data_IF_940314826145
#
_entry.id   IF_940314826145
#
_cell.length_a   1.000
_cell.length_b   1.000
_cell.length_c   1.000
_cell.angle_alpha   90.00
_cell.angle_beta   90.00
_cell.angle_gamma   90.00
#
_symmetry.space_group_name_H-M   'P 1'
#
loop_
_entity.id
_entity.type
_entity.pdbx_description
1 polymer ?
#
# COMPACT_ATOMS: atom_id res chain seq x y z
N UNK A 1 -26.12 22.21 14.43
CA UNK A 1 -25.12 22.29 15.65
C UNK A 1 -25.22 21.26 16.13
N UNK A 2 -25.77 21.00 16.88
CA UNK A 2 -25.74 19.72 18.26
C UNK A 2 -25.68 18.14 17.23
N UNK A 3 -26.22 17.99 16.06
CA UNK A 3 -26.17 17.60 15.35
C UNK A 3 -24.71 16.38 15.31
N UNK A 4 -24.16 17.87 14.46
CA UNK A 4 -22.54 17.76 14.32
C UNK A 4 -21.81 17.50 14.96
N UNK A 5 -22.17 18.17 16.52
CA UNK A 5 -21.28 17.55 17.53
C UNK A 5 -21.55 16.58 18.03
N UNK A 6 -23.09 15.93 17.86
CA UNK A 6 -23.14 14.63 18.61
C UNK A 6 -22.27 13.98 17.96
N UNK A 7 -22.37 13.89 16.42
CA UNK A 7 -21.77 12.96 15.33
C UNK A 7 -20.38 12.62 15.44
N UNK A 8 -19.41 14.13 15.97
CA UNK A 8 -18.07 14.08 15.87
C UNK A 8 -17.70 13.18 17.15
N UNK A 9 -18.80 13.36 18.68
CA UNK A 9 -18.50 12.52 19.83
C UNK A 9 -18.55 11.10 19.41
N UNK A 10 -19.62 10.77 18.59
CA UNK A 10 -19.67 9.42 18.25
C UNK A 10 -18.31 8.54 17.25
N UNK A 11 -18.17 9.78 16.76
CA UNK A 11 -17.07 9.16 15.97
C UNK A 11 -15.39 8.99 16.52
N UNK A 12 -15.45 10.34 17.47
CA UNK A 12 -13.99 9.99 18.73
C UNK A 12 -14.45 9.26 19.57
N UNK A 13 -15.36 8.59 20.24
CA UNK A 13 -15.96 7.42 21.05
C UNK A 13 -15.55 6.45 20.53
N UNK A 14 -16.38 6.03 19.31
CA UNK A 14 -16.66 4.93 18.67
C UNK A 14 -16.62 4.31 17.63
N UNK A 15 -15.13 5.10 16.80
CA UNK A 15 -14.54 4.43 16.03
C UNK A 15 -13.35 3.60 16.36
N UNK A 16 -12.53 2.55 15.02
CA UNK A 16 -11.74 2.26 14.80
C UNK A 16 -11.04 2.73 13.79
N UNK A 17 -9.57 2.59 13.83
CA UNK A 17 -8.56 2.87 13.06
C UNK A 17 -7.21 1.87 13.02
N UNK A 18 -6.89 2.03 12.10
CA UNK A 18 -4.89 0.74 11.83
C UNK A 18 -4.79 1.15 10.86
N UNK A 19 -3.69 1.27 10.20
CA UNK A 19 -2.89 1.05 9.16
C UNK A 19 -1.76 -0.15 9.10
N UNK A 20 -1.75 -0.85 7.78
CA UNK A 20 -1.23 -1.72 7.33
C UNK A 20 -0.69 -1.90 6.08
N UNK A 21 0.89 -2.44 5.76
CA UNK A 21 1.64 -2.73 4.97
C UNK A 21 1.13 -3.89 3.94
N UNK A 22 1.25 -4.61 3.38
CA UNK A 22 0.59 -5.74 2.52
C UNK A 22 1.20 -5.60 1.38
N UNK A 23 2.66 -6.59 0.87
CA UNK A 23 2.70 -7.19 -0.25
C UNK A 23 1.79 -8.15 -0.96
N UNK A 24 1.99 -7.51 -2.39
CA UNK A 24 1.32 -8.44 -3.20
C UNK A 24 0.91 -10.08 -3.21
N UNK A 25 -0.19 -10.38 -3.11
CA UNK A 25 -0.37 -12.19 -2.91
C UNK A 25 -0.61 -12.46 -1.58
N UNK A 26 -0.33 -11.29 -0.61
CA UNK A 26 -0.65 -11.76 0.92
C UNK A 26 -2.32 -11.38 1.60
N UNK A 27 -2.50 -11.91 2.29
CA UNK A 27 -3.61 -11.86 3.22
C UNK A 27 -3.21 -11.26 4.89
N UNK A 28 -4.51 -10.44 4.96
CA UNK A 28 -4.87 -10.06 6.51
C UNK A 28 -6.61 -10.09 6.86
N UNK A 29 -6.61 -10.15 8.19
CA UNK A 29 -7.67 -9.63 8.77
C UNK A 29 -8.18 -8.56 9.07
N UNK A 30 -9.54 -8.08 8.65
CA UNK A 30 -9.47 -6.57 9.06
C UNK A 30 -9.39 -6.26 10.54
N UNK A 31 -9.94 -7.07 11.36
CA UNK A 31 -9.97 -7.14 12.95
C UNK A 31 -8.72 -7.16 13.57
N UNK A 32 -7.65 -7.59 13.09
CA UNK A 32 -6.32 -7.97 13.50
C UNK A 32 -5.31 -6.56 13.09
N UNK A 33 -5.65 -5.47 11.89
CA UNK A 33 -5.12 -4.61 12.22
C UNK A 33 -6.34 -3.19 12.46
N UNK A 34 -7.46 -3.03 12.99
CA UNK A 34 -8.11 -1.96 13.36
C UNK A 34 -8.23 -2.06 15.06
N UNK A 35 -7.38 -0.95 15.65
CA UNK A 35 -7.64 -0.79 16.76
C UNK A 35 -8.67 0.07 17.40
N UNK A 36 -9.52 -0.01 18.36
CA UNK A 36 -10.36 0.66 18.68
C UNK A 36 -10.09 2.65 19.04
N UNK A 37 -10.47 3.10 19.09
CA UNK A 37 -10.10 4.65 19.23
C UNK A 37 -10.82 5.00 20.14
N UNK A 38 -11.95 4.53 21.32
CA UNK A 38 -12.62 4.94 22.29
C UNK A 38 -13.15 4.41 23.04
N UNK A 39 -14.08 4.34 24.24
CA UNK A 39 -14.73 3.30 25.04
C UNK A 39 -16.11 2.47 24.14
N UNK A 40 -16.77 3.10 23.21
CA UNK A 40 -17.85 2.85 22.54
C UNK A 40 -17.59 1.66 21.49
N UNK A 41 -16.35 1.82 21.09
CA UNK A 41 -16.03 0.57 19.84
C UNK A 41 -16.26 -0.73 20.05
N UNK A 42 -17.44 -0.86 19.09
CA UNK A 42 -17.67 -2.14 19.04
C UNK A 42 -17.68 -2.62 17.60
N UNK A 43 -16.98 -3.74 17.90
CA UNK A 43 -16.89 -4.49 16.90
C UNK A 43 -17.72 -5.27 15.49
N UNK A 44 -17.97 -5.16 14.79
CA UNK A 44 -18.71 -5.46 14.28
C UNK A 44 -18.52 -6.91 13.16
N UNK A 45 -19.39 -7.83 12.25
CA UNK A 45 -19.02 -9.15 12.02
C UNK A 45 -18.02 -8.87 10.66
N UNK A 46 -18.59 -7.77 10.24
CA UNK A 46 -17.16 -7.11 8.78
C UNK A 46 -15.64 -7.05 9.21
N UNK A 47 -15.56 -7.41 11.04
CA UNK A 47 -13.78 -7.13 11.33
C UNK A 47 -13.49 -8.41 10.78
N UNK A 48 -13.89 -9.87 10.85
CA UNK A 48 -13.71 -10.99 10.60
C UNK A 48 -13.48 -11.44 9.11
N UNK A 49 -13.59 -10.44 8.22
CA UNK A 49 -13.72 -10.49 6.82
C UNK A 49 -11.87 -10.17 6.45
N UNK A 50 -11.29 -11.44 5.81
CA UNK A 50 -10.11 -11.40 4.82
C UNK A 50 -9.81 -10.67 4.05
N UNK A 51 -8.93 -10.11 3.76
CA UNK A 51 -8.23 -8.93 2.72
C UNK A 51 -7.13 -9.75 1.92
N UNK A 52 -7.66 -9.94 0.65
CA UNK A 52 -6.44 -10.17 -0.40
C UNK A 52 -5.60 -9.48 -1.10
N UNK A 53 -4.49 -8.85 -0.99
CA UNK A 53 -4.03 -7.99 -2.24
C UNK A 53 -3.81 -8.96 -3.29
N UNK A 54 -4.68 -8.52 -4.30
CA UNK A 54 -4.48 -9.22 -5.80
C UNK A 54 -2.99 -9.03 -6.52
N UNK A 55 -3.04 -7.43 -6.23
CA UNK A 55 -1.97 -6.61 -7.11
C UNK A 55 -2.02 -5.15 -6.79
N UNK A 56 -0.81 -4.81 -6.93
CA UNK A 56 -0.27 -3.46 -6.39
C UNK A 56 0.46 -3.11 -7.80
N UNK A 57 -0.26 -1.67 -8.55
CA UNK A 57 0.74 -0.99 -9.54
C UNK A 57 0.40 0.53 -9.66
N UNK A 58 1.41 0.71 -10.30
CA UNK A 58 1.92 2.11 -10.39
C UNK A 58 1.16 2.42 -11.69
N UNK A 59 0.67 3.95 -12.14
CA UNK A 59 0.70 4.49 -13.17
C UNK A 59 1.64 5.43 -13.56
N UNK A 60 2.11 5.82 -14.77
CA UNK A 60 3.36 6.91 -14.70
C UNK A 60 2.72 8.04 -15.54
N UNK A 61 3.66 8.76 -15.76
CA UNK A 61 3.44 9.80 -16.64
C UNK A 61 3.99 9.82 -17.70
N UNK A 62 4.26 10.66 -18.68
CA UNK A 62 5.62 10.27 -19.73
C UNK A 62 6.74 11.04 -19.05
N UNK A 63 6.68 12.22 -18.60
CA UNK A 63 7.47 12.24 -17.92
C UNK A 63 8.31 11.20 -16.89
N UNK A 64 7.83 9.73 -16.90
CA UNK A 64 8.41 9.05 -15.98
C UNK A 64 7.99 8.81 -14.23
N UNK A 65 7.34 10.16 -14.45
CA UNK A 65 6.69 10.18 -12.78
C UNK A 65 6.00 9.61 -12.16
N UNK A 66 5.62 8.97 -11.61
CA UNK A 66 4.15 8.32 -10.52
C UNK A 66 3.24 9.16 -10.34
N UNK A 67 2.33 9.22 -11.26
CA UNK A 67 0.48 9.66 -11.44
C UNK A 67 -0.26 9.54 -10.33
N UNK A 68 -0.42 7.97 -10.18
CA UNK A 68 -1.75 7.34 -9.80
C UNK A 68 -0.89 5.53 -9.02
N UNK A 69 -1.53 5.20 -8.05
CA UNK A 69 -1.28 3.99 -7.34
C UNK A 69 -2.85 3.15 -7.35
N UNK A 70 -2.53 2.04 -7.51
CA UNK A 70 -3.45 1.07 -7.76
C UNK A 70 -3.49 -0.30 -6.77
N UNK A 71 -4.34 -0.50 -5.78
CA UNK A 71 -4.46 -1.43 -5.37
C UNK A 71 -5.82 -2.55 -5.80
N UNK A 72 -5.39 -3.53 -6.45
CA UNK A 72 -6.40 -4.73 -6.97
C UNK A 72 -7.01 -5.57 -5.68
N UNK A 73 -8.33 -5.66 -4.72
CA UNK A 73 -8.74 -5.97 -3.38
C UNK A 73 -9.62 -7.19 -3.58
N UNK A 74 -9.85 -8.44 -2.91
CA UNK A 74 -10.90 -9.54 -2.92
C UNK A 74 -10.90 -9.45 -1.52
N UNK A 75 -12.04 -9.34 -1.00
CA UNK A 75 -12.62 -9.97 0.10
C UNK A 75 -13.18 -11.09 0.53
N UNK A 76 -13.13 -11.79 1.70
CA UNK A 76 -13.34 -13.03 1.61
C UNK A 76 -14.05 -13.06 3.31
N UNK A 77 -15.58 -13.87 2.85
CA UNK A 77 -16.08 -14.37 4.28
C UNK A 77 -15.32 -15.41 5.27
N UNK A 78 -15.55 -15.28 6.20
CA UNK A 78 -14.92 -16.63 7.39
C UNK A 78 -14.94 -17.87 6.57
N UNK A 79 -15.95 -18.28 5.27
CA UNK A 79 -16.51 -19.52 4.73
C UNK A 79 -15.17 -19.56 3.66
N UNK A 80 -14.46 -18.45 3.23
CA UNK A 80 -13.24 -18.46 2.22
C UNK A 80 -13.95 -17.99 0.51
N UNK A 81 -15.46 -17.47 1.37
CA UNK A 81 -16.50 -17.25 -0.31
C UNK A 81 -16.00 -15.68 -0.45
N UNK A 82 -15.32 -15.45 -1.84
CA UNK A 82 -15.26 -13.94 -2.36
C UNK A 82 -16.37 -12.84 -1.98
N UNK A 83 -16.81 -12.44 -1.18
CA UNK A 83 -17.51 -11.53 -0.95
C UNK A 83 -17.85 -9.94 -1.57
N UNK A 84 -16.45 -9.73 -2.11
CA UNK A 84 -16.29 -8.16 -3.21
C UNK A 84 -15.21 -8.20 -3.54
N UNK A 85 -14.83 -7.34 -4.83
CA UNK A 85 -13.53 -7.39 -5.10
C UNK A 85 -13.49 -5.76 -6.12
N UNK A 86 -12.48 -5.23 -5.46
CA UNK A 86 -12.24 -3.67 -6.19
C UNK A 86 -11.09 -2.85 -6.17
N UNK A 87 -10.84 -2.67 -7.15
CA UNK A 87 -9.75 -1.76 -7.49
C UNK A 87 -9.33 -0.64 -6.64
N UNK A 88 -8.44 -0.58 -5.89
CA UNK A 88 -8.68 1.16 -5.14
C UNK A 88 -7.79 2.12 -5.46
N UNK A 89 -7.61 3.45 -5.20
CA UNK A 89 -6.81 4.27 -5.36
C UNK A 89 -6.71 5.73 -4.56
N UNK A 90 -5.88 6.35 -4.29
CA UNK A 90 -6.03 7.73 -3.54
C UNK A 90 -7.07 8.01 -3.23
N UNK A 91 -8.08 8.42 -4.50
CA UNK A 91 -9.27 9.10 -3.75
C UNK A 91 -10.58 8.15 -4.02
N UNK A 92 -10.37 6.94 -4.12
CA UNK A 92 -11.78 6.12 -4.36
C UNK A 92 -11.14 4.52 -3.49
N UNK A 93 -11.74 5.06 -2.44
CA UNK A 93 -11.26 3.80 -1.10
C UNK A 93 -12.66 2.77 -1.33
N UNK A 94 -12.03 1.40 -0.83
CA UNK A 94 -12.79 0.38 -0.66
C UNK A 94 -13.96 0.63 0.48
N UNK A 95 -15.10 0.50 0.38
CA UNK A 95 -16.15 0.65 2.03
C UNK A 95 -16.73 -0.86 1.73
N UNK A 96 -16.86 -1.52 2.59
CA UNK A 96 -17.29 -2.45 3.15
C UNK A 96 -17.95 -2.79 4.66
N UNK A 97 -19.18 -3.00 5.15
CA UNK A 97 -19.99 -3.39 6.41
C UNK A 97 -19.22 -1.83 7.38
N UNK A 98 -19.25 -0.89 6.66
CA UNK A 98 -19.07 0.44 8.37
C UNK A 98 -17.71 0.32 7.54
N UNK A 99 -16.93 -0.35 7.14
CA UNK A 99 -15.53 -0.02 7.02
C UNK A 99 -14.57 0.07 6.05
N UNK A 100 -13.97 2.06 5.97
CA UNK A 100 -13.29 1.90 4.92
C UNK A 100 -11.88 2.04 4.71
N UNK A 101 -11.47 0.97 3.31
CA UNK A 101 -9.61 0.50 3.20
C UNK A 101 -9.25 2.28 2.28
N UNK A 102 -8.88 2.76 3.08
CA UNK A 102 -8.14 3.71 1.70
C UNK A 102 -6.61 3.10 1.73
N UNK A 103 -6.04 3.41 0.15
CA UNK A 103 -4.56 3.31 0.08
C UNK A 103 -4.02 4.76 0.06
N UNK A 104 -2.80 4.57 0.72
CA UNK A 104 -2.49 5.80 1.58
C UNK A 104 -0.83 5.70 1.47
N UNK A 105 -0.59 4.32 1.27
CA UNK A 105 1.50 4.26 1.08
C UNK A 105 1.44 3.34 0.30
N UNK A 106 2.72 2.78 -0.23
CA UNK A 106 3.39 2.08 -0.84
C UNK A 106 4.74 1.30 -0.54
N UNK A 107 5.25 0.17 -0.42
CA UNK A 107 6.87 -0.06 -0.18
C UNK A 107 6.74 -1.20 -1.59
N UNK A 108 8.10 -1.68 -1.32
CA UNK A 108 8.91 -2.61 -1.82
C UNK A 108 9.54 -3.97 -1.22
N UNK A 109 8.73 -4.66 -1.59
CA UNK A 109 8.34 -6.22 -0.50
C UNK A 109 10.00 -7.15 -1.28
N UNK A 110 10.22 -7.46 -2.14
CA UNK A 110 10.94 -8.17 -2.75
C UNK A 110 11.44 -8.02 -4.19
N UNK A 111 12.50 -8.33 -4.62
CA UNK A 111 13.04 -8.22 -5.77
C UNK A 111 13.21 -10.10 -6.43
N UNK A 112 12.18 -10.51 -7.27
CA UNK A 112 12.36 -11.56 -8.10
C UNK A 112 13.84 -11.58 -9.54
N UNK A 113 14.52 -12.19 -8.92
CA UNK A 113 15.96 -12.44 -9.65
C UNK A 113 16.06 -14.13 -10.23
N UNK A 114 16.85 -13.78 -12.04
CA UNK A 114 17.22 -15.49 -11.97
C UNK A 114 18.85 -15.14 -11.86
N UNK A 115 19.67 -16.35 -11.59
CA UNK A 115 21.19 -16.20 -11.41
C UNK A 115 21.53 -17.20 -11.80
N UNK A 116 22.79 -17.41 -13.25
CA UNK A 116 23.08 -17.93 -14.29
C UNK A 116 22.06 -19.01 -14.88
N UNK A 117 20.26 -18.92 -14.55
CA UNK A 117 19.30 -19.56 -15.14
C UNK A 117 18.99 -20.18 -13.88
N UNK A 118 19.05 -20.72 -12.94
CA UNK A 118 18.86 -20.60 -11.45
C UNK A 118 17.74 -19.99 -10.89
N UNK A 119 16.19 -20.34 -10.34
CA UNK A 119 15.70 -19.50 -9.54
C UNK A 119 14.04 -19.10 -9.95
N UNK A 120 12.90 -18.54 -9.52
CA UNK A 120 13.61 -17.40 -8.92
C UNK A 120 13.74 -17.31 -8.03
N UNK A 121 14.69 -16.47 -7.09
CA UNK A 121 15.08 -15.92 -5.89
C UNK A 121 14.69 -14.64 -5.37
N UNK A 122 13.36 -14.96 -4.46
CA UNK A 122 13.17 -13.41 -3.61
C UNK A 122 13.92 -12.98 -3.00
N UNK A 123 14.78 -11.88 -3.15
CA UNK A 123 15.80 -11.36 -2.70
C UNK A 123 14.55 -9.85 -1.73
N UNK A 124 14.87 -9.95 -0.29
CA UNK A 124 13.84 -8.79 0.37
C UNK A 124 14.49 -7.63 -0.04
N UNK A 125 13.95 -6.93 -0.22
CA UNK A 125 13.88 -5.45 -0.21
C UNK A 125 14.00 -4.01 0.70
N UNK A 126 15.25 -3.57 1.58
CA UNK A 126 15.03 -2.68 2.40
C UNK A 126 14.73 -1.30 2.06
N UNK A 127 14.15 -0.23 2.86
CA UNK A 127 14.32 1.27 2.16
C UNK A 127 15.24 1.48 3.10
N UNK A 128 16.13 2.45 1.94
CA UNK A 128 17.23 3.19 2.22
C UNK A 128 17.06 4.26 2.51
N UNK A 129 17.73 5.27 3.54
CA UNK A 129 17.02 6.84 3.70
C UNK A 129 18.60 7.71 3.47
N UNK A 130 18.54 8.54 2.59
CA UNK A 130 19.64 9.19 2.41
C UNK A 130 18.83 10.56 2.12
N UNK A 131 19.69 11.26 2.86
CA UNK A 131 19.59 13.06 2.86
C UNK A 131 18.11 13.45 2.82
N UNK A 132 17.34 13.08 3.25
CA UNK A 132 15.88 13.13 3.04
C UNK A 132 14.89 12.46 2.34
N UNK A 133 15.59 11.83 1.19
CA UNK A 133 14.81 11.01 -0.09
C UNK A 133 13.71 9.83 0.76
N UNK A 134 12.69 9.89 0.30
CA UNK A 134 11.59 8.95 1.36
C UNK A 134 11.43 7.66 0.73
N UNK A 135 11.86 7.31 -0.51
CA UNK A 135 11.33 6.11 -1.50
C UNK A 135 12.52 5.71 -2.26
N UNK A 136 13.62 5.17 -1.22
CA UNK A 136 14.91 4.65 -2.08
C UNK A 136 15.08 2.84 -1.33
N UNK A 137 15.40 2.17 -2.12
CA UNK A 137 14.95 0.68 -1.88
C UNK A 137 16.17 0.09 -2.79
N UNK A 138 17.00 -0.78 -1.52
CA UNK A 138 17.89 -1.66 -2.27
C UNK A 138 17.54 -3.23 -1.36
N UNK A 139 18.44 -3.73 -2.39
CA UNK A 139 18.84 -5.33 -1.74
C UNK A 139 20.33 -5.77 -2.54
N UNK A 140 20.67 -6.60 -2.27
CA UNK A 140 22.19 -7.10 -2.00
C UNK A 140 22.04 -8.88 -2.66
N UNK A 141 22.75 -8.72 -4.01
CA UNK A 141 23.10 -10.51 -4.08
C UNK A 141 24.57 -11.33 -3.76
N UNK A 142 24.73 -11.57 -2.34
CA UNK A 142 26.16 -12.54 -2.41
C UNK A 142 26.26 -13.05 -3.25
N UNK A 143 27.51 -12.87 -4.09
CA UNK A 143 28.13 -13.61 -4.90
C UNK A 143 29.90 -13.83 -4.72
N UNK A 144 29.98 -15.23 -3.76
CA UNK A 144 31.10 -15.59 -3.57
C UNK A 144 30.91 -16.65 -2.35
N UNK A 145 32.46 -16.95 -1.65
CA UNK A 145 31.87 -17.74 -0.51
C UNK A 145 30.88 -16.75 0.64
N UNK A 146 29.98 -17.14 1.05
CA UNK A 146 29.18 -16.94 2.06
C UNK A 146 29.48 -17.21 3.99
N UNK A 147 30.47 -17.69 3.58
CA UNK A 147 31.32 -17.89 5.40
C UNK A 147 32.49 -16.83 5.34
N UNK A 148 32.94 -16.14 4.31
CA UNK A 148 33.95 -15.01 4.49
C UNK A 148 33.31 -13.44 5.22
N UNK A 149 34.51 -13.28 6.30
CA UNK A 149 34.26 -11.58 6.51
C UNK A 149 33.91 -10.69 5.78
N UNK A 150 34.18 -10.77 4.21
CA UNK A 150 34.17 -9.54 3.45
C UNK A 150 32.94 -10.80 2.12
N UNK A 151 31.98 -11.04 2.48
CA UNK A 151 30.74 -11.11 1.51
C UNK A 151 30.76 -10.16 0.35
N UNK A 152 31.22 -10.55 -0.36
CA UNK A 152 30.74 -9.61 -1.89
C UNK A 152 30.28 -9.81 -3.02
N UNK A 153 29.66 -9.04 -3.41
CA UNK A 153 28.10 -9.06 -4.07
C UNK A 153 27.80 -8.47 -5.18
N UNK A 154 26.33 -8.35 -5.38
CA UNK A 154 26.20 -7.18 -6.31
C UNK A 154 24.85 -6.76 -5.67
N UNK A 155 25.22 -5.30 -5.53
CA UNK A 155 24.01 -4.55 -5.13
C UNK A 155 22.85 -4.02 -5.89
N UNK A 156 21.92 -3.72 -5.80
CA UNK A 156 20.60 -3.43 -6.93
C UNK A 156 19.92 -2.42 -5.90
N UNK A 157 19.16 -1.32 -6.46
CA UNK A 157 18.71 -0.34 -6.32
C UNK A 157 17.71 0.24 -7.08
N UNK A 158 16.32 0.55 -5.84
CA UNK A 158 15.09 1.00 -6.92
C UNK A 158 14.76 2.23 -6.37
N UNK A 159 13.72 3.03 -7.18
CA UNK A 159 13.17 4.26 -6.60
C UNK A 159 11.63 3.59 -7.14
N UNK A 160 11.60 2.89 -7.91
CA UNK A 160 10.01 2.67 -8.62
C UNK A 160 9.76 0.70 -8.61
N UNK A 161 9.27 0.96 -8.93
CA UNK A 161 8.68 -1.03 -9.35
C UNK A 161 9.42 -1.05 -10.93
N UNK A 162 9.78 -0.54 -11.89
CA UNK A 162 10.19 -0.50 -12.91
C UNK A 162 11.34 -0.47 -13.51
N UNK A 163 12.18 0.45 -12.94
CA UNK A 163 13.79 0.72 -12.74
C UNK A 163 14.55 -0.13 -11.97
N UNK A 164 15.39 -1.06 -11.86
CA UNK A 164 16.18 -1.31 -10.48
C UNK A 164 17.64 -1.15 -11.45
N UNK A 165 18.28 -0.26 -10.84
CA UNK A 165 19.57 -0.52 -10.80
C UNK A 165 20.64 -1.33 -10.54
N UNK A 166 21.93 -1.38 -10.92
CA UNK A 166 23.13 -2.56 -10.45
C UNK A 166 23.86 -2.34 -10.46
N UNK A 167 24.75 -2.92 -9.90
CA UNK A 167 26.32 -2.26 -9.28
C UNK A 167 26.97 -3.53 -9.30
N UNK A 168 28.26 -3.50 -9.88
CA UNK A 168 28.90 -4.30 -9.32
C UNK A 168 29.42 -4.85 -8.36
N UNK A 169 30.77 -6.04 -8.01
CA UNK A 169 31.09 -6.25 -6.56
C UNK A 169 32.24 -4.61 -5.89
N UNK A 170 32.54 -4.31 -6.85
CA UNK A 170 33.71 -2.84 -6.39
C UNK A 170 32.63 -1.82 -6.53
N UNK A 171 31.14 -1.81 -6.24
CA UNK A 171 29.84 -0.51 -6.54
C UNK A 171 30.19 0.05 -7.68
N UNK A 172 30.51 -0.64 -9.20
CA UNK A 172 30.50 0.32 -9.98
C UNK A 172 29.43 0.05 -10.69
N UNK A 173 28.59 0.98 -11.53
CA UNK A 173 27.65 1.35 -12.30
C UNK A 173 27.79 -0.02 -13.50
N UNK A 174 26.78 -0.72 -13.23
CA UNK A 174 26.75 -2.05 -14.70
C UNK A 174 25.69 -1.87 -15.65
N UNK A 175 24.60 -1.33 -14.77
CA UNK A 175 23.25 -1.08 -15.54
C UNK A 175 21.75 -0.62 -14.85
N UNK A 176 21.15 -0.29 -15.97
CA UNK A 176 19.42 -0.39 -15.74
C UNK A 176 18.72 -1.74 -15.93
N UNK A 177 17.90 -2.59 -15.82
CA UNK A 177 17.08 -3.70 -16.13
C UNK A 177 15.51 -2.68 -15.48
N UNK A 178 14.36 -3.24 -16.13
CA UNK A 178 13.23 -3.21 -16.27
C UNK A 178 13.05 -4.84 -15.51
N UNK A 179 12.25 -4.67 -14.65
CA UNK A 179 11.36 -6.19 -14.54
C UNK A 179 10.30 -6.79 -15.35
N UNK A 180 10.31 -7.82 -15.67
CA UNK A 180 9.85 -8.64 -16.94
C UNK A 180 9.99 -8.39 -18.36
N UNK A 181 10.84 -7.57 -18.55
CA UNK A 181 11.96 -7.63 -19.93
C UNK A 181 12.36 -8.84 -20.31
N UNK A 182 13.34 -10.34 -19.44
CA UNK A 182 13.67 -10.84 -19.75
C UNK A 182 14.96 -10.84 -20.03
N UNK A 183 15.50 -9.53 -20.12
CA UNK A 183 17.15 -9.20 -20.73
C UNK A 183 17.83 -9.41 -19.66
N UNK A 184 18.87 -10.76 -19.98
CA UNK A 184 19.58 -10.68 -18.83
C UNK A 184 20.83 -9.47 -18.97
N UNK A 185 21.35 -9.45 -17.95
CA UNK A 185 22.89 -8.75 -17.68
C UNK A 185 23.84 -9.51 -17.14
N UNK A 186 25.17 -9.23 -17.50
CA UNK A 186 26.18 -10.50 -17.01
C UNK A 186 27.02 -8.84 -16.31
N UNK A 187 27.47 -9.63 -14.95
CA UNK A 187 27.80 -8.41 -14.26
C UNK A 187 28.72 -9.30 -13.61
N UNK A 188 30.06 -9.41 -13.30
CA UNK A 188 31.25 -9.84 -12.72
C UNK A 188 31.54 -11.27 -12.89
N UNK A 189 31.13 -11.98 -14.24
CA UNK A 189 30.97 -13.32 -15.01
C UNK A 189 29.32 -14.40 -14.70
N UNK A 190 28.57 -13.58 -13.52
CA UNK A 190 26.92 -13.61 -13.10
C UNK A 190 26.17 -13.30 -14.23
N UNK A 191 25.34 -14.46 -14.92
CA UNK A 191 23.77 -13.60 -15.48
C UNK A 191 22.70 -13.69 -14.55
N UNK A 192 22.40 -12.32 -14.65
CA UNK A 192 20.88 -11.80 -14.03
C UNK A 192 19.90 -11.52 -14.61
N UNK A 193 18.81 -11.81 -14.24
CA UNK A 193 17.66 -11.56 -15.25
C UNK A 193 16.69 -10.51 -14.10
N UNK A 194 16.66 -10.15 -14.01
CA UNK A 194 15.52 -9.17 -13.16
C UNK A 194 13.81 -9.52 -13.29
N UNK A 195 13.30 -10.68 -12.70
CA UNK A 195 11.59 -11.65 -13.16
C UNK A 195 10.72 -10.22 -13.02
N UNK A 196 10.95 -9.83 -11.57
CA UNK A 196 9.49 -9.62 -11.53
C UNK A 196 10.30 -8.01 -10.07
N UNK A 197 9.19 -7.52 -10.01
CA UNK A 197 9.24 -6.62 -8.78
C UNK A 197 7.90 -7.08 -7.73
N UNK A 198 8.00 -7.09 -6.55
CA UNK A 198 7.02 -7.36 -6.08
C UNK A 198 6.77 -6.30 -4.91
N UNK A 199 5.80 -5.22 -5.33
CA UNK A 199 5.31 -4.18 -4.54
C UNK A 199 4.44 -4.68 -3.10
N UNK A 200 4.24 -3.68 -2.26
CA UNK A 200 3.37 -3.87 -1.37
C UNK A 200 2.72 -2.36 -0.94
N UNK A 201 1.18 -2.48 -0.98
CA UNK A 201 -0.04 -1.35 -0.63
C UNK A 201 0.06 -1.23 0.74
N UNK A 202 0.37 0.26 0.85
CA UNK A 202 0.10 0.72 2.42
C UNK A 202 -1.45 1.06 2.10
N UNK A 203 -2.13 0.47 3.42
CA UNK A 203 -3.48 0.41 3.31
C UNK A 203 -4.07 0.90 4.92
N UNK A 204 -4.74 2.24 5.07
CA UNK A 204 -5.71 2.25 6.19
C UNK A 204 -6.73 2.19 5.93
N UNK A 205 -7.45 1.48 7.00
CA UNK A 205 -8.45 0.89 7.57
C UNK A 205 -9.22 2.19 8.49
N UNK A 206 -10.75 2.82 8.10
CA UNK A 206 -10.95 3.41 9.81
C UNK A 206 -12.80 2.85 9.30
N UNK A 207 -12.94 3.27 10.79
CA UNK A 207 -14.70 2.85 10.90
C UNK A 207 -15.05 4.41 11.52
N UNK A 208 -15.86 5.08 11.04
CA UNK A 208 -16.69 6.12 11.91
C UNK A 208 -17.92 6.39 11.87
N UNK A 209 -18.98 5.68 12.99
CA UNK A 209 -20.21 5.90 13.14
C UNK A 209 -20.68 6.70 13.47
N UNK A 210 -20.33 8.17 13.48
CA UNK A 210 -21.03 9.40 13.64
C UNK A 210 -20.79 10.10 12.17
N UNK A 211 -20.46 9.88 11.08
CA UNK A 211 -20.09 10.36 10.12
C UNK A 211 -21.71 11.02 9.31
N UNK A 212 -22.58 9.73 9.38
CA UNK A 212 -23.70 9.99 8.76
C UNK A 212 -24.44 11.13 9.48
N UNK A 213 -24.46 11.26 11.31
CA UNK A 213 -25.09 12.45 11.95
C UNK A 213 -24.36 13.93 11.60
N UNK A 214 -23.26 13.68 11.35
CA UNK A 214 -22.22 14.61 10.67
C UNK A 214 -22.99 15.84 9.62
N UNK A 215 -22.82 14.66 8.82
CA UNK A 215 -23.79 14.74 7.29
C UNK A 215 -24.94 15.28 7.05
N UNK A 216 -25.86 15.16 8.04
CA UNK A 216 -27.54 15.32 8.37
C UNK A 216 -27.23 16.56 9.27
N UNK A 217 -26.17 16.60 10.07
CA UNK A 217 -25.93 18.12 10.64
C UNK A 217 -25.91 19.20 9.62
N UNK A 218 -25.01 19.29 8.72
CA UNK A 218 -24.56 19.80 8.09
C UNK A 218 -25.58 20.08 6.72
N UNK A 219 -26.32 18.90 5.87
CA UNK A 219 -27.50 19.08 5.41
C UNK A 219 -28.53 20.05 5.89
N UNK A 220 -29.14 19.91 7.52
CA UNK A 220 -29.91 20.79 8.34
C UNK A 220 -29.56 22.42 8.22
N UNK A 221 -28.27 22.69 8.38
CA UNK A 221 -27.45 23.58 8.57
C UNK A 221 -27.80 24.31 7.36
N UNK A 222 -27.33 24.04 6.00
CA UNK A 222 -27.62 24.45 4.34
C UNK A 222 -28.59 24.91 4.55
N UNK A 223 -30.00 24.12 4.51
CA UNK A 223 -31.14 23.74 4.66
C UNK A 223 -31.95 25.04 5.30
N UNK A 224 -31.21 25.48 6.37
CA UNK A 224 -31.72 27.02 7.72
C UNK A 224 -31.15 27.97 6.73
N UNK A 225 -29.94 28.00 6.11
CA UNK A 225 -29.62 29.49 5.84
C UNK A 225 -29.86 29.70 4.38
N UNK A 226 -30.60 28.94 3.78
CA UNK A 226 -31.30 28.90 2.78
C UNK A 226 -32.80 29.65 2.90
N UNK A 227 -33.48 28.66 4.07
CA UNK A 227 -34.79 29.50 4.59
C UNK A 227 -34.48 31.34 5.05
N UNK A 228 -33.32 31.04 5.77
CA UNK A 228 -33.10 32.66 6.58
C UNK A 228 -33.29 33.25 6.03
N UNK A 229 -32.29 33.40 4.56
CA UNK A 229 -31.87 34.09 3.49
C UNK A 229 -33.47 34.60 2.74
N UNK A 230 -34.27 33.74 2.60
CA UNK A 230 -35.45 33.53 1.74
C UNK A 230 -36.30 34.67 2.33
N UNK A 231 -36.32 34.45 4.17
CA UNK A 231 -37.12 35.49 4.91
C UNK A 231 -36.51 36.97 5.12
N UNK A 232 -35.53 37.00 4.82
CA UNK A 232 -35.01 38.57 4.67
C UNK A 232 -35.02 39.22 3.80
N UNK A 233 -35.44 38.15 2.64
CA UNK A 233 -35.68 39.01 1.30
C UNK A 233 -36.84 39.34 0.71
N UNK A 234 -37.56 39.11 1.50
CA UNK A 234 -39.06 39.57 2.20
C UNK A 234 -39.58 40.90 2.49
#
# INVERSE_FOLDING_TARGET
MLLIMAGGTLSATGSFRGSVTVPQGLNFVMGDVLGPTGFLSTPTEAFNTEVHVNKFYMDYYDSGEVSQFHTDLSLFDMNGKEVMRKTLSVNDPLRYGGITIYQTDWSFSALQILKDGEGPFNLAMAPLTINGDKKLFGTFLPVGDTDSSNVKGISMLARDLQSIVLYDKQGKFAGVRRPNSKLPIEIDGTKIVIVDAIGSSGLDLKTDPGVPAVYAGFGALMLTTCISYLSHAQ
#
